data_IF_794587009259
#
_entry.id   IF_794587009259
#
_cell.length_a   1.000
_cell.length_b   1.000
_cell.length_c   1.000
_cell.angle_alpha   90.00
_cell.angle_beta   90.00
_cell.angle_gamma   90.00
#
_symmetry.space_group_name_H-M   'P 1'
#
loop_
_entity.id
_entity.type
_entity.pdbx_description
1 polymer ?
#
# COMPACT_ATOMS: atom_id res chain seq x y z
N UNK A 1 -25.63 19.62 -36.36
CA UNK A 1 -26.15 19.16 -35.57
C UNK A 1 -25.09 18.18 -34.78
N UNK A 2 -25.17 17.76 -33.67
CA UNK A 2 -23.86 17.59 -32.68
C UNK A 2 -24.06 16.08 -32.90
N UNK A 3 -22.66 15.95 -32.33
CA UNK A 3 -21.61 14.55 -32.82
C UNK A 3 -21.92 14.11 -31.14
N UNK A 4 -23.34 13.12 -31.09
CA UNK A 4 -23.17 12.68 -29.65
C UNK A 4 -22.20 11.61 -29.17
N UNK A 5 -21.31 12.09 -27.97
CA UNK A 5 -20.10 11.22 -27.03
C UNK A 5 -20.58 9.81 -26.76
N UNK A 6 -19.62 9.09 -27.66
CA UNK A 6 -19.61 7.33 -27.34
C UNK A 6 -18.44 7.18 -26.09
N UNK A 7 -19.64 7.21 -24.89
CA UNK A 7 -19.07 7.07 -23.50
C UNK A 7 -18.40 5.85 -23.11
N UNK A 8 -18.83 4.67 -24.45
CA UNK A 8 -18.43 3.11 -24.38
C UNK A 8 -18.29 2.81 -25.82
N UNK A 9 -16.77 2.61 -25.95
CA UNK A 9 -16.42 2.24 -27.97
C UNK A 9 -15.19 0.59 -27.54
N UNK A 10 -16.12 -0.33 -28.64
CA UNK A 10 -16.06 -1.99 -28.13
C UNK A 10 -14.64 -1.97 -28.27
N UNK A 11 -13.93 -2.72 -27.05
CA UNK A 11 -12.32 -3.43 -26.77
C UNK A 11 -12.40 -4.49 -28.26
N UNK A 12 -11.23 -3.90 -29.22
CA UNK A 12 -10.75 -4.94 -29.79
C UNK A 12 -9.32 -4.80 -29.30
N UNK A 13 -8.28 -5.70 -29.34
CA UNK A 13 -6.74 -6.08 -28.68
C UNK A 13 -6.44 -5.33 -27.76
N UNK A 14 -5.23 -4.96 -27.78
CA UNK A 14 -4.44 -4.36 -26.87
C UNK A 14 -3.99 -2.87 -26.51
N UNK A 15 -4.85 -2.07 -27.75
CA UNK A 15 -5.02 -0.29 -27.70
C UNK A 15 -6.20 -0.40 -27.15
N UNK A 16 -5.58 0.31 -25.79
CA UNK A 16 -7.11 1.49 -25.53
C UNK A 16 -6.67 3.01 -26.00
N UNK A 17 -7.63 2.91 -26.72
CA UNK A 17 -7.93 4.42 -27.32
C UNK A 17 -8.30 5.45 -26.77
N UNK A 18 -8.80 5.38 -25.42
CA UNK A 18 -9.33 6.56 -24.41
C UNK A 18 -8.05 7.11 -23.95
N UNK A 19 -8.57 8.35 -23.51
CA UNK A 19 -7.30 9.32 -23.14
C UNK A 19 -7.59 8.81 -21.62
N UNK A 20 -6.14 8.40 -21.10
CA UNK A 20 -6.13 8.52 -19.51
C UNK A 20 -6.31 8.92 -18.48
N UNK A 21 -6.01 10.45 -19.17
CA UNK A 21 -6.05 11.50 -18.25
C UNK A 21 -7.82 11.65 -17.79
N UNK A 22 -8.66 11.38 -18.78
CA UNK A 22 -10.14 11.19 -18.54
C UNK A 22 -10.75 10.35 -18.10
N UNK A 23 -10.12 8.82 -18.70
CA UNK A 23 -10.20 7.68 -17.41
C UNK A 23 -9.65 8.18 -15.93
N UNK A 24 -8.83 8.52 -15.80
CA UNK A 24 -7.95 9.30 -14.47
C UNK A 24 -8.95 10.19 -13.73
N UNK A 25 -9.50 10.90 -14.38
CA UNK A 25 -10.41 12.15 -14.26
C UNK A 25 -12.02 11.76 -13.14
N UNK A 26 -12.47 10.66 -14.08
CA UNK A 26 -13.75 10.15 -13.78
C UNK A 26 -13.61 9.39 -12.93
N UNK A 27 -12.51 8.26 -12.63
CA UNK A 27 -11.90 7.63 -11.55
C UNK A 27 -12.00 8.25 -10.75
N UNK A 28 -11.15 9.30 -9.95
CA UNK A 28 -11.07 10.48 -9.34
C UNK A 28 -12.10 10.80 -8.72
N UNK A 29 -13.18 11.20 -9.54
CA UNK A 29 -14.58 11.84 -9.61
C UNK A 29 -15.48 11.23 -9.19
N UNK A 30 -15.17 9.56 -8.90
CA UNK A 30 -16.15 8.63 -8.52
C UNK A 30 -15.83 8.42 -7.03
N UNK A 31 -14.63 8.00 -6.43
CA UNK A 31 -13.24 8.18 -5.06
C UNK A 31 -13.90 9.87 -4.54
N UNK A 32 -13.71 10.68 -5.45
CA UNK A 32 -14.59 11.81 -4.48
C UNK A 32 -15.81 12.08 -3.88
N UNK A 33 -16.84 11.35 -5.06
CA UNK A 33 -18.26 11.41 -4.64
C UNK A 33 -18.43 10.57 -3.28
N UNK A 34 -17.56 9.59 -3.44
CA UNK A 34 -17.84 8.14 -2.37
C UNK A 34 -17.39 8.83 -0.96
N UNK A 35 -16.27 9.69 -1.19
CA UNK A 35 -15.89 10.35 0.19
C UNK A 35 -17.29 11.56 0.76
N UNK A 36 -17.39 12.47 -0.20
CA UNK A 36 -18.45 13.65 0.25
C UNK A 36 -19.99 12.97 0.41
N UNK A 37 -20.09 11.71 -0.15
CA UNK A 37 -21.46 10.72 0.22
C UNK A 37 -20.87 10.61 1.61
N UNK A 38 -20.10 9.77 2.20
CA UNK A 38 -19.35 9.02 3.10
C UNK A 38 -19.45 10.06 4.30
N UNK A 39 -19.06 11.37 4.36
CA UNK A 39 -18.73 12.24 5.24
C UNK A 39 -20.26 12.94 5.30
N UNK A 40 -21.02 13.28 4.24
CA UNK A 40 -22.54 13.59 4.63
C UNK A 40 -23.35 12.45 5.32
N UNK A 41 -23.07 11.19 5.37
CA UNK A 41 -23.72 10.37 5.52
C UNK A 41 -23.34 9.83 7.59
N UNK A 42 -21.76 10.19 7.29
CA UNK A 42 -21.25 10.10 8.82
C UNK A 42 -21.64 10.86 9.81
N UNK A 43 -22.13 12.29 8.97
CA UNK A 43 -22.43 13.86 9.78
C UNK A 43 -24.13 13.41 9.80
N UNK A 44 -24.74 12.58 8.88
CA UNK A 44 -26.58 12.62 9.47
C UNK A 44 -26.24 11.64 10.39
N UNK A 45 -25.49 10.45 10.52
CA UNK A 45 -25.87 9.45 11.67
C UNK A 45 -25.34 10.01 12.93
N UNK A 46 -24.32 10.71 12.88
CA UNK A 46 -24.07 11.33 14.30
C UNK A 46 -24.32 12.36 15.06
N UNK A 47 -25.34 13.23 13.81
CA UNK A 47 -26.10 14.44 14.24
C UNK A 47 -27.75 14.15 14.87
N UNK A 48 -28.13 12.65 14.47
CA UNK A 48 -29.29 12.10 14.60
C UNK A 48 -29.61 10.86 15.40
N UNK A 49 -28.75 10.19 15.41
CA UNK A 49 -28.84 8.93 15.96
C UNK A 49 -27.71 9.07 16.82
N UNK A 50 -26.28 9.11 16.84
CA UNK A 50 -25.01 9.49 18.17
C UNK A 50 -25.57 10.18 19.36
N UNK A 51 -25.89 11.71 18.66
CA UNK A 51 -25.88 12.98 19.57
C UNK A 51 -26.67 12.87 20.47
N UNK A 52 -28.09 12.51 20.13
CA UNK A 52 -28.85 12.63 21.29
C UNK A 52 -28.69 11.35 22.17
N UNK A 53 -28.41 10.19 21.60
CA UNK A 53 -27.73 9.04 23.00
C UNK A 53 -26.88 9.64 23.93
N UNK A 54 -25.75 10.08 23.18
CA UNK A 54 -24.64 10.64 23.70
C UNK A 54 -24.96 11.84 24.57
N UNK A 55 -26.00 12.69 24.41
CA UNK A 55 -26.16 13.48 25.13
C UNK A 55 -27.40 13.44 26.17
N UNK A 56 -28.08 12.54 26.02
CA UNK A 56 -29.23 11.60 26.81
C UNK A 56 -27.90 11.00 28.14
N UNK A 57 -27.19 10.30 27.72
CA UNK A 57 -26.52 9.97 28.88
C UNK A 57 -25.62 10.92 29.80
N UNK A 58 -24.86 11.76 29.06
CA UNK A 58 -23.83 13.34 29.78
C UNK A 58 -24.35 14.17 30.46
N UNK A 59 -25.48 14.42 29.48
CA UNK A 59 -25.74 16.42 30.12
C UNK A 59 -27.08 16.43 30.72
N UNK A 60 -27.81 15.07 30.59
CA UNK A 60 -28.90 15.10 31.52
C UNK A 60 -29.15 15.19 32.71
N UNK A 61 -29.65 15.93 33.55
CA UNK A 61 -30.21 16.08 35.51
C UNK A 61 -30.99 15.18 35.81
N UNK A 62 -30.70 14.23 37.07
CA UNK A 62 -31.73 13.79 37.48
C UNK A 62 -32.59 14.63 37.93
N UNK A 63 -33.89 13.95 38.05
CA UNK A 63 -35.16 14.23 38.50
C UNK A 63 -36.27 13.14 39.18
N UNK A 64 -36.41 13.81 40.54
CA UNK A 64 -37.90 12.43 40.83
C UNK A 64 -38.92 12.71 40.00
N UNK A 65 -39.51 11.69 39.69
CA UNK A 65 -40.68 11.84 39.10
C UNK A 65 -41.82 10.77 39.64
N UNK A 66 -43.27 11.38 38.79
CA UNK A 66 -44.34 10.00 39.34
C UNK A 66 -44.86 9.45 38.03
N UNK A 67 -45.12 8.46 37.64
CA UNK A 67 -45.58 7.75 36.82
C UNK A 67 -47.09 7.20 36.81
N UNK A 68 -47.57 8.00 35.79
CA UNK A 68 -48.93 8.66 35.95
C UNK A 68 -49.98 7.33 35.46
N UNK A 69 -49.23 6.78 34.37
CA UNK A 69 -49.97 6.01 33.09
C UNK A 69 -48.62 5.27 32.14
N UNK A 70 -49.26 4.00 32.10
CA UNK A 70 -48.40 3.48 31.10
C UNK A 70 -48.89 3.11 29.88
N UNK A 71 -48.60 3.02 28.48
CA UNK A 71 -49.43 2.16 27.71
C UNK A 71 -48.53 2.14 26.51
N UNK A 72 -49.03 0.91 25.16
CA UNK A 72 -47.72 0.21 24.81
C UNK A 72 -48.90 1.16 22.61
N UNK A 73 -47.75 1.91 22.54
CA UNK A 73 -48.06 3.27 21.46
C UNK A 73 -47.78 1.85 20.42
N UNK A 74 -48.90 1.87 19.56
CA UNK A 74 -48.73 1.49 18.55
C UNK A 74 -48.75 2.43 16.77
N UNK A 75 -48.46 2.14 16.04
CA UNK A 75 -48.32 2.35 14.33
C UNK A 75 -48.12 1.37 13.15
N UNK A 76 -48.99 1.07 12.36
CA UNK A 76 -49.13 0.52 11.07
C UNK A 76 -47.98 0.93 10.09
N UNK A 77 -46.80 0.31 9.71
CA UNK A 77 -46.02 1.02 8.58
C UNK A 77 -45.99 -0.44 7.85
N UNK A 78 -46.20 -0.33 6.56
CA UNK A 78 -45.74 -0.99 4.96
C UNK A 78 -46.32 -2.72 6.14
N UNK A 79 -47.73 -2.80 6.21
CA UNK A 79 -48.59 -3.62 6.61
C UNK A 79 -48.10 -4.30 8.10
N UNK A 80 -46.49 -3.92 8.82
CA UNK A 80 -46.80 -4.39 9.76
C UNK A 80 -47.36 -3.74 11.17
N UNK A 81 -47.14 -4.22 12.06
CA UNK A 81 -47.69 -3.29 13.17
C UNK A 81 -46.52 -3.07 14.00
N UNK A 82 -45.81 -1.74 14.87
CA UNK A 82 -44.92 -1.61 15.15
C UNK A 82 -45.27 -1.05 16.92
N UNK A 83 -44.49 -1.65 17.98
CA UNK A 83 -44.91 -1.33 18.98
C UNK A 83 -43.62 -0.70 19.69
N UNK A 84 -44.09 -0.07 20.78
CA UNK A 84 -43.08 1.14 21.54
C UNK A 84 -43.53 1.24 23.15
N UNK A 85 -42.76 1.12 24.33
CA UNK A 85 -42.91 0.95 25.25
C UNK A 85 -43.39 2.96 25.55
N UNK A 86 -44.19 3.51 26.11
CA UNK A 86 -45.20 4.93 26.49
C UNK A 86 -45.03 5.28 28.03
N UNK A 87 -44.63 5.65 28.81
CA UNK A 87 -45.02 5.93 30.24
C UNK A 87 -45.36 7.74 30.01
N UNK A 88 -46.57 7.89 31.15
CA UNK A 88 -46.67 9.28 30.99
C UNK A 88 -46.26 9.53 32.19
N UNK A 89 -44.85 10.32 32.82
CA UNK A 89 -44.52 10.78 33.95
C UNK A 89 -45.02 12.40 34.08
N UNK A 90 -44.86 12.73 35.22
CA UNK A 90 -45.21 14.11 36.01
C UNK A 90 -43.84 14.30 36.77
N UNK A 91 -43.53 15.51 36.40
CA UNK A 91 -41.83 15.98 37.41
C UNK A 91 -41.99 17.54 37.30
N UNK A 92 -41.34 18.22 38.48
CA UNK A 92 -41.42 19.38 38.85
C UNK A 92 -40.03 19.90 38.63
N UNK A 93 -39.67 20.57 37.89
CA UNK A 93 -38.48 21.39 38.08
C UNK A 93 -38.52 23.32 37.88
N UNK A 94 -37.87 23.60 38.79
CA UNK A 94 -38.28 24.57 39.99
C UNK A 94 -39.87 25.07 40.57
N UNK A 95 -40.63 25.47 39.70
CA UNK A 95 -42.24 26.06 40.17
C UNK A 95 -42.75 25.51 38.90
N UNK A 96 -42.39 24.95 37.61
CA UNK A 96 -43.33 24.91 36.97
C UNK A 96 -43.23 23.22 36.92
N UNK A 97 -44.53 22.70 36.71
CA UNK A 97 -45.15 20.85 36.61
C UNK A 97 -44.78 20.59 34.98
N UNK A 98 -43.74 19.24 34.63
CA UNK A 98 -44.00 19.30 32.76
C UNK A 98 -44.51 17.80 33.60
N UNK A 99 -45.51 17.44 32.36
CA UNK A 99 -46.33 15.97 32.22
C UNK A 99 -45.93 15.69 30.74
N UNK A 100 -45.55 14.56 30.41
CA UNK A 100 -45.20 13.99 29.00
C UNK A 100 -45.33 12.63 28.97
N UNK A 101 -44.87 11.93 27.61
CA UNK A 101 -44.90 10.61 27.44
C UNK A 101 -43.48 9.93 26.93
N UNK A 102 -43.02 9.61 27.88
CA UNK A 102 -41.66 9.13 27.44
C UNK A 102 -41.33 7.75 27.01
N UNK A 103 -40.05 7.17 27.39
CA UNK A 103 -39.43 6.06 27.58
C UNK A 103 -37.81 6.14 27.67
N UNK A 104 -37.47 6.55 26.06
CA UNK A 104 -35.96 6.47 25.52
C UNK A 104 -36.07 8.06 25.04
N UNK A 105 -35.15 8.33 24.22
CA UNK A 105 -34.72 9.73 24.00
C UNK A 105 -35.03 9.91 22.77
N UNK A 106 -35.43 8.54 21.82
CA UNK A 106 -36.06 7.93 20.45
C UNK A 106 -37.80 8.17 20.69
N UNK A 107 -38.15 7.67 21.73
CA UNK A 107 -39.49 7.83 22.55
C UNK A 107 -40.02 9.27 21.95
N UNK A 108 -39.24 10.20 22.35
CA UNK A 108 -39.57 11.87 23.05
C UNK A 108 -39.48 12.51 21.59
N UNK A 109 -38.47 11.67 20.88
CA UNK A 109 -38.39 12.24 19.37
C UNK A 109 -39.43 11.88 18.35
N UNK A 110 -40.60 10.99 18.69
CA UNK A 110 -41.15 10.17 17.40
C UNK A 110 -40.81 8.74 17.08
N UNK A 111 -39.38 8.57 17.27
CA UNK A 111 -39.04 6.95 17.00
C UNK A 111 -39.20 6.45 17.87
N UNK A 112 -38.37 5.02 17.76
CA UNK A 112 -38.12 4.01 18.61
C UNK A 112 -38.91 2.68 18.23
N UNK A 113 -39.77 2.82 17.94
CA UNK A 113 -40.86 1.57 17.00
C UNK A 113 -39.96 0.15 16.90
N UNK A 114 -40.51 -0.75 17.63
CA UNK A 114 -39.64 -2.05 17.07
C UNK A 114 -41.10 -3.25 16.63
N UNK A 115 -40.30 -4.38 16.10
CA UNK A 115 -41.67 -5.19 15.54
C UNK A 115 -42.23 -6.45 16.67
N UNK A 116 -41.12 -5.96 17.97
CA UNK A 116 -40.91 -6.95 18.90
C UNK A 116 -41.75 -6.37 20.22
N UNK A 117 -43.02 -6.80 20.32
CA UNK A 117 -44.30 -6.64 21.07
C UNK A 117 -43.71 -7.06 22.33
N UNK A 118 -43.22 -8.13 22.89
CA UNK A 118 -43.19 -8.78 24.27
C UNK A 118 -42.01 -8.40 24.83
N UNK A 119 -40.70 -7.25 23.72
CA UNK A 119 -39.76 -6.91 24.27
C UNK A 119 -40.49 -5.34 25.07
N UNK A 120 -41.31 -4.66 23.84
CA UNK A 120 -41.84 -3.54 24.60
C UNK A 120 -42.72 -3.62 25.78
N UNK A 121 -43.98 -4.68 25.81
CA UNK A 121 -44.49 -4.89 27.19
C UNK A 121 -43.65 -5.39 28.48
N UNK A 122 -42.72 -6.15 28.46
CA UNK A 122 -41.66 -6.56 29.39
C UNK A 122 -41.32 -5.41 29.88
N UNK A 123 -40.73 -4.50 29.14
CA UNK A 123 -40.00 -2.93 29.47
C UNK A 123 -40.84 -1.90 30.58
N UNK A 124 -42.68 -1.94 29.62
CA UNK A 124 -44.00 -1.52 30.52
C UNK A 124 -43.84 -1.78 31.68
N UNK A 125 -43.76 -3.62 32.27
CA UNK A 125 -44.11 -4.43 33.25
C UNK A 125 -43.31 -3.77 34.32
N UNK A 126 -41.79 -3.06 34.40
CA UNK A 126 -41.06 -2.63 35.20
C UNK A 126 -41.92 -0.90 35.78
N UNK A 127 -42.79 -0.64 35.05
CA UNK A 127 -43.00 0.55 36.03
C UNK A 127 -44.48 0.82 36.34
N UNK A 128 -44.72 0.63 37.82
CA UNK A 128 -46.17 0.80 38.57
C UNK A 128 -47.00 1.98 38.86
N UNK A 129 -48.23 2.38 38.05
CA UNK A 129 -49.19 3.36 38.27
C UNK A 129 -48.63 4.25 39.87
N UNK A 130 -48.19 5.09 39.57
CA UNK A 130 -48.23 5.94 41.15
C UNK A 130 -46.98 5.55 41.89
N UNK A 131 -45.75 5.07 41.14
CA UNK A 131 -44.42 4.98 41.95
C UNK A 131 -43.87 6.02 41.20
N UNK A 132 -42.65 6.44 42.53
CA UNK A 132 -41.75 7.60 42.05
C UNK A 132 -40.25 7.14 41.66
N UNK A 133 -39.58 7.44 40.45
CA UNK A 133 -38.89 7.25 40.08
C UNK A 133 -38.09 8.08 39.60
N UNK A 134 -36.54 7.72 39.01
CA UNK A 134 -35.75 9.01 38.75
C UNK A 134 -35.98 9.53 37.16
N UNK A 135 -36.25 10.00 36.76
CA UNK A 135 -36.08 10.44 35.10
C UNK A 135 -35.08 11.06 35.03
N UNK A 136 -34.55 11.76 33.79
CA UNK A 136 -33.63 12.77 33.52
C UNK A 136 -34.24 13.71 32.56
N UNK A 137 -33.78 14.50 32.80
CA UNK A 137 -34.49 16.04 31.46
C UNK A 137 -33.61 16.83 31.17
N UNK A 138 -32.95 17.46 29.85
CA UNK A 138 -32.63 18.61 29.04
C UNK A 138 -32.99 19.57 29.87
N UNK A 139 -31.77 20.28 30.76
CA UNK A 139 -31.40 21.08 31.35
C UNK A 139 -31.55 22.18 30.39
N UNK A 140 -31.01 21.79 29.05
CA UNK A 140 -31.35 23.40 27.98
C UNK A 140 -32.93 23.07 27.51
N UNK A 141 -33.21 21.77 27.26
CA UNK A 141 -34.88 22.00 27.62
C UNK A 141 -35.98 21.08 28.28
N UNK A 142 -36.44 21.96 29.46
CA UNK A 142 -37.10 20.82 30.59
C UNK A 142 -38.31 20.21 30.22
N UNK A 143 -38.81 20.42 28.61
CA UNK A 143 -39.80 19.63 28.24
C UNK A 143 -39.36 18.14 27.72
N UNK A 144 -38.09 18.34 28.14
CA UNK A 144 -37.70 16.65 27.22
C UNK A 144 -37.16 15.94 28.61
N UNK A 145 -37.82 14.99 29.00
CA UNK A 145 -37.22 13.96 30.16
C UNK A 145 -36.73 12.12 29.16
N UNK A 146 -36.17 11.35 29.94
CA UNK A 146 -36.22 10.22 29.28
C UNK A 146 -36.08 9.56 30.84
N UNK A 147 -36.72 8.03 30.93
CA UNK A 147 -36.92 7.27 31.80
C UNK A 147 -35.35 6.36 31.74
N UNK A 148 -34.74 5.84 30.39
CA UNK A 148 -34.16 5.52 30.24
C UNK A 148 -32.98 6.02 29.10
N UNK A 149 -31.99 5.21 29.43
CA UNK A 149 -30.18 5.91 28.92
C UNK A 149 -29.56 5.01 28.18
N UNK A 150 -29.60 4.44 27.17
CA UNK A 150 -28.99 3.40 25.90
C UNK A 150 -28.73 3.72 25.03
N UNK A 151 -27.77 3.32 25.05
CA UNK A 151 -27.03 2.79 23.36
C UNK A 151 -28.30 2.28 22.44
N UNK A 152 -28.49 2.43 21.31
CA UNK A 152 -28.73 1.24 20.51
C UNK A 152 -28.12 0.61 19.81
N UNK A 153 -27.03 -0.77 19.99
CA UNK A 153 -26.15 -1.18 19.05
C UNK A 153 -26.14 -0.87 17.48
N UNK A 154 -27.64 -0.83 16.85
CA UNK A 154 -27.41 -0.74 15.34
C UNK A 154 -27.27 0.57 15.18
N UNK A 155 -27.01 1.40 16.00
CA UNK A 155 -26.45 2.34 15.39
C UNK A 155 -25.01 2.29 14.87
N UNK A 156 -24.63 1.76 15.31
CA UNK A 156 -23.12 1.06 14.90
C UNK A 156 -22.88 0.79 13.75
N UNK A 157 -23.59 -0.13 12.96
CA UNK A 157 -23.75 -1.02 12.20
C UNK A 157 -24.17 0.00 11.36
N UNK A 158 -25.32 0.98 11.19
CA UNK A 158 -25.58 2.23 10.68
C UNK A 158 -24.43 3.15 10.41
N UNK A 159 -23.59 3.45 11.18
CA UNK A 159 -22.31 4.37 11.07
C UNK A 159 -20.88 3.38 10.24
N UNK A 160 -20.97 1.87 10.28
CA UNK A 160 -20.39 1.58 9.47
C UNK A 160 -20.52 1.66 8.05
N UNK A 161 -21.16 2.12 7.41
CA UNK A 161 -21.77 2.49 6.09
C UNK A 161 -21.30 3.59 5.23
N UNK A 162 -21.53 4.57 6.04
CA UNK A 162 -20.98 5.63 5.62
C UNK A 162 -19.23 6.04 5.83
N UNK A 163 -18.62 5.39 7.27
CA UNK A 163 -17.68 4.81 7.70
C UNK A 163 -16.28 4.01 6.21
N UNK A 164 -17.28 3.06 5.46
CA UNK A 164 -16.37 2.43 4.59
C UNK A 164 -16.63 3.62 3.19
N UNK A 165 -17.69 4.47 2.92
CA UNK A 165 -17.40 5.17 1.92
C UNK A 165 -16.69 6.23 2.46
N UNK A 166 -16.19 6.61 3.69
CA UNK A 166 -15.11 7.23 3.61
C UNK A 166 -13.66 6.86 3.55
N UNK A 167 -13.77 5.77 4.10
CA UNK A 167 -12.37 5.01 4.12
C UNK A 167 -11.79 4.72 2.32
N UNK A 168 -13.10 4.21 1.82
CA UNK A 168 -12.82 3.74 0.21
C UNK A 168 -12.80 5.02 -0.63
N UNK A 169 -13.23 6.17 -0.40
CA UNK A 169 -13.16 7.39 -0.75
C UNK A 169 -11.75 8.12 -0.46
N UNK A 170 -11.82 8.32 0.53
CA UNK A 170 -10.46 9.03 0.96
C UNK A 170 -9.72 8.54 -0.04
N UNK A 171 -8.92 6.96 0.41
CA UNK A 171 -8.20 5.99 0.12
C UNK A 171 -7.88 6.01 -1.45
N UNK A 172 -9.33 5.65 -2.66
CA UNK A 172 -9.24 6.09 -3.87
C UNK A 172 -8.28 7.56 -4.09
N UNK A 173 -9.07 8.86 -3.82
CA UNK A 173 -8.86 10.34 -3.65
C UNK A 173 -7.10 10.48 -3.86
N UNK A 174 -6.91 10.39 -2.65
CA UNK A 174 -5.00 9.95 -1.78
C UNK A 174 -4.69 8.93 -3.11
N UNK A 175 -4.89 7.87 -3.65
CA UNK A 175 -4.42 7.32 -4.79
C UNK A 175 -4.26 8.13 -5.84
N UNK A 176 -5.44 8.63 -6.31
CA UNK A 176 -5.40 9.29 -7.88
C UNK A 176 -4.50 10.39 -7.53
N UNK A 177 -4.85 11.28 -6.29
CA UNK A 177 -3.98 12.87 -6.19
C UNK A 177 -2.69 12.45 -6.20
N UNK A 178 -1.67 11.42 -5.61
CA UNK A 178 -0.95 10.97 -5.41
C UNK A 178 -0.20 10.47 -6.92
N UNK A 179 -0.97 9.83 -7.79
CA UNK A 179 -0.56 9.56 -8.87
C UNK A 179 -0.95 10.99 -9.97
N UNK A 180 -1.64 11.75 -9.98
CA UNK A 180 -2.07 13.49 -10.67
C UNK A 180 -0.78 13.84 -10.81
N UNK A 181 -0.33 13.70 -12.10
CA UNK A 181 0.94 14.14 -13.06
C UNK A 181 2.28 13.33 -12.95
N UNK A 182 1.77 12.19 -12.06
CA UNK A 182 2.66 11.32 -12.45
C UNK A 182 2.58 10.15 -13.33
N UNK A 183 2.77 10.08 -14.00
CA UNK A 183 2.58 9.04 -15.84
C UNK A 183 2.74 7.46 -15.41
N UNK A 184 2.46 6.47 -15.40
CA UNK A 184 2.28 5.27 -14.76
C UNK A 184 3.84 4.75 -15.27
N UNK A 185 4.22 4.99 -15.84
CA UNK A 185 5.37 4.77 -16.80
C UNK A 185 6.81 5.79 -16.03
N UNK A 186 6.11 7.04 -15.23
CA UNK A 186 7.08 7.70 -14.48
C UNK A 186 6.96 7.15 -13.23
N UNK A 187 6.46 6.21 -12.91
CA UNK A 187 5.99 5.92 -11.50
C UNK A 187 7.26 4.05 -11.44
N UNK A 188 6.93 3.33 -12.83
CA UNK A 188 7.94 2.72 -12.66
C UNK A 188 9.12 2.70 -13.27
N UNK A 189 9.65 4.02 -13.93
CA UNK A 189 11.00 4.56 -13.80
C UNK A 189 11.33 4.70 -12.30
N UNK A 190 10.57 6.11 -11.39
CA UNK A 190 11.15 6.07 -10.14
C UNK A 190 10.78 4.77 -8.86
N UNK A 191 10.33 3.70 -9.35
CA UNK A 191 10.31 2.38 -8.69
C UNK A 191 11.54 1.52 -8.97
N UNK A 192 12.46 2.28 -8.87
CA UNK A 192 13.85 1.39 -8.54
C UNK A 192 13.51 -0.16 -8.32
N UNK A 193 13.87 -1.15 -9.11
CA UNK A 193 13.84 -2.48 -9.01
C UNK A 193 14.89 -2.50 -7.76
N UNK A 194 14.34 -3.41 -7.05
CA UNK A 194 15.44 -4.04 -6.24
C UNK A 194 16.61 -4.16 -6.89
N UNK A 195 17.48 -3.60 -8.15
CA UNK A 195 18.89 -3.57 -8.35
C UNK A 195 19.67 -2.74 -7.12
N UNK A 196 20.63 -3.39 -6.07
CA UNK A 196 21.78 -2.71 -5.96
C UNK A 196 22.31 -1.60 -6.65
N UNK A 197 22.45 -0.80 -5.30
CA UNK A 197 22.67 0.57 -6.43
C UNK A 197 24.15 0.92 -6.39
N UNK A 198 24.06 0.39 -7.81
CA UNK A 198 25.53 0.31 -8.45
C UNK A 198 26.28 1.27 -9.16
N UNK A 199 25.73 2.11 -8.46
CA UNK A 199 26.73 3.53 -8.30
C UNK A 199 27.91 3.88 -9.31
N UNK A 200 27.71 5.01 -10.47
CA UNK A 200 28.58 5.05 -11.41
C UNK A 200 29.28 6.12 -10.73
N UNK A 201 30.49 5.73 -10.10
CA UNK A 201 31.39 6.68 -9.37
C UNK A 201 32.40 7.61 -10.56
N UNK A 202 32.37 9.03 -10.79
CA UNK A 202 32.70 9.19 -11.93
C UNK A 202 34.60 9.63 -11.70
N UNK A 203 34.50 9.59 -9.88
CA UNK A 203 36.01 9.51 -9.84
C UNK A 203 36.91 8.61 -9.74
N UNK A 204 36.39 7.16 -10.21
CA UNK A 204 36.57 5.94 -10.59
C UNK A 204 37.28 6.13 -11.86
N UNK A 205 38.80 5.97 -11.87
CA UNK A 205 40.06 6.73 -13.06
C UNK A 205 40.53 5.72 -13.92
N UNK A 206 39.25 5.04 -14.15
CA UNK A 206 39.47 3.79 -15.13
C UNK A 206 38.23 3.75 -16.07
N UNK A 207 37.40 3.55 -15.59
CA UNK A 207 36.09 3.20 -15.77
C UNK A 207 34.64 4.15 -15.19
N UNK A 208 34.71 5.36 -15.89
CA UNK A 208 33.77 6.10 -15.13
C UNK A 208 32.11 5.62 -15.20
N UNK A 209 31.63 4.57 -16.19
CA UNK A 209 30.49 4.68 -16.50
C UNK A 209 30.43 3.19 -16.45
N UNK A 210 31.30 2.21 -15.23
CA UNK A 210 31.69 0.62 -15.15
C UNK A 210 30.46 1.01 -13.87
N UNK A 211 29.16 0.18 -13.55
CA UNK A 211 28.97 0.35 -12.43
C UNK A 211 29.64 -0.49 -10.90
N UNK A 212 29.72 0.13 -10.05
CA UNK A 212 30.28 0.17 -8.86
C UNK A 212 30.02 -1.88 -8.17
N UNK A 213 30.92 -2.40 -7.78
CA UNK A 213 31.00 -3.88 -7.34
C UNK A 213 29.87 -3.30 -5.55
N UNK A 214 28.76 -4.63 -6.20
CA UNK A 214 27.94 -4.87 -4.75
C UNK A 214 29.01 -5.05 -3.41
N UNK A 215 28.50 -4.23 -2.60
CA UNK A 215 29.39 -4.40 -1.08
C UNK A 215 28.96 -5.82 -0.80
N UNK A 216 27.57 -6.49 -1.43
CA UNK A 216 27.56 -7.52 -0.79
C UNK A 216 28.60 -9.09 -1.51
N UNK A 217 29.13 -8.70 -2.55
CA UNK A 217 30.31 -9.70 -2.89
C UNK A 217 31.61 -9.69 -2.12
N UNK A 218 31.70 -8.46 -1.10
CA UNK A 218 33.15 -8.80 -0.47
C UNK A 218 32.88 -9.47 0.46
N UNK A 219 31.50 -10.44 0.93
CA UNK A 219 31.75 -12.13 1.44
C UNK A 219 32.22 -12.97 1.01
N UNK A 220 33.47 -13.89 1.60
CA UNK A 220 34.46 -15.03 0.98
C UNK A 220 33.14 -15.94 0.85
N UNK A 221 33.42 -16.84 -0.42
CA UNK A 221 32.53 -17.92 -0.60
C UNK A 221 33.20 -18.58 0.24
N UNK A 222 32.39 -19.95 0.38
CA UNK A 222 32.35 -21.59 0.97
C UNK A 222 33.70 -22.26 0.02
N UNK A 223 33.55 -22.12 -1.37
CA UNK A 223 33.66 -23.15 -2.63
C UNK A 223 34.85 -22.26 -3.02
N UNK A 224 33.95 -21.16 -3.79
CA UNK A 224 34.82 -20.19 -4.42
C UNK A 224 35.11 -18.60 -4.24
N UNK A 225 36.01 -17.62 -4.39
CA UNK A 225 36.50 -16.84 -3.63
C UNK A 225 34.99 -15.96 -3.15
N UNK A 226 34.37 -15.17 -4.12
CA UNK A 226 33.09 -14.25 -4.01
C UNK A 226 31.79 -15.00 -4.08
N UNK A 227 30.83 -14.74 -3.41
CA UNK A 227 29.52 -15.11 -3.26
C UNK A 227 29.03 -13.65 -3.73
N UNK A 228 28.17 -14.48 -4.61
CA UNK A 228 27.26 -12.93 -5.36
C UNK A 228 25.85 -12.96 -4.56
N UNK A 229 25.10 -11.38 -4.05
CA UNK A 229 24.11 -11.35 -3.79
C UNK A 229 22.75 -11.67 -4.47
N UNK A 230 22.13 -12.56 -3.88
CA UNK A 230 20.36 -12.46 -4.41
C UNK A 230 19.48 -11.05 -4.33
N UNK A 231 19.45 -10.72 -5.89
CA UNK A 231 18.37 -9.29 -6.19
C UNK A 231 16.74 -9.97 -5.73
N UNK A 232 15.99 -9.05 -5.09
CA UNK A 232 14.97 -9.40 -5.46
C UNK A 232 13.99 -10.29 -4.51
N UNK A 233 14.27 -10.22 -3.28
CA UNK A 233 13.65 -11.14 -1.96
C UNK A 233 12.18 -9.96 -1.40
N UNK A 234 11.33 -10.88 -1.65
CA UNK A 234 10.20 -10.07 -1.48
C UNK A 234 9.90 -9.62 -0.18
N UNK A 235 10.87 -8.99 0.91
CA UNK A 235 10.44 -9.09 2.09
C UNK A 235 9.83 -7.73 2.06
N UNK A 236 9.70 -6.80 1.37
CA UNK A 236 8.78 -5.67 1.77
C UNK A 236 7.28 -5.96 1.22
N UNK A 237 7.23 -7.13 0.54
CA UNK A 237 5.61 -7.72 0.30
C UNK A 237 5.47 -8.46 1.79
N UNK A 238 6.23 -9.12 2.16
CA UNK A 238 5.91 -9.97 3.58
C UNK A 238 5.29 -8.78 4.51
N UNK A 239 6.54 -7.64 4.14
CA UNK A 239 6.03 -7.14 5.64
C UNK A 239 5.25 -6.44 5.46
N UNK A 240 4.78 -5.87 4.24
CA UNK A 240 3.25 -5.36 4.29
C UNK A 240 1.65 -6.36 4.45
N UNK A 241 1.80 -7.05 4.35
CA UNK A 241 0.95 -8.37 4.64
C UNK A 241 1.26 -8.49 6.17
N UNK A 242 2.45 -8.72 6.94
CA UNK A 242 2.08 -8.77 8.07
C UNK A 242 1.85 -7.41 8.59
N UNK A 243 2.22 -6.13 8.54
CA UNK A 243 1.52 -4.88 9.14
C UNK A 243 -0.06 -5.13 9.07
N UNK A 244 -0.18 -5.20 7.29
CA UNK A 244 -1.91 -5.64 7.60
C UNK A 244 -2.25 -6.23 8.36
N UNK A 245 -2.37 -7.67 8.64
CA UNK A 245 -2.23 -8.66 9.47
C UNK A 245 -2.51 -7.69 10.75
N UNK A 246 -1.56 -7.71 11.49
CA UNK A 246 -0.93 -6.98 12.82
C UNK A 246 -2.20 -5.77 13.21
N UNK A 247 -2.05 -5.04 12.29
CA UNK A 247 -2.83 -3.58 12.09
C UNK A 247 -4.56 -4.03 12.26
N UNK A 248 -4.95 -4.64 11.36
CA UNK A 248 -6.40 -5.07 12.03
C UNK A 248 -7.03 -5.88 12.87
N UNK A 249 -6.13 -7.31 13.24
CA UNK A 249 -6.50 -7.74 14.73
C UNK A 249 -6.13 -7.20 15.55
N UNK A 250 -5.24 -5.90 15.71
CA UNK A 250 -4.80 -5.58 16.89
C UNK A 250 -6.15 -4.06 17.10
N UNK A 251 -6.85 -3.75 15.58
CA UNK A 251 -7.80 -3.23 15.91
C UNK A 251 -9.05 -3.87 16.79
N UNK A 252 -9.50 -5.21 15.76
CA UNK A 252 -10.10 -5.63 16.02
C UNK A 252 -10.56 -5.86 17.97
N UNK A 253 -9.05 -6.54 18.23
CA UNK A 253 -8.62 -6.96 19.29
C UNK A 253 -8.59 -5.53 20.65
N UNK A 254 -8.40 -4.81 20.34
CA UNK A 254 -8.51 -3.18 21.22
C UNK A 254 -10.20 -2.88 21.41
N UNK A 255 -11.18 -3.10 20.29
CA UNK A 255 -12.32 -2.77 20.22
C UNK A 255 -13.04 -3.92 21.12
N UNK A 256 -12.79 -5.27 20.74
CA UNK A 256 -12.93 -6.45 21.95
C UNK A 256 -12.58 -6.20 23.66
N UNK A 257 -12.07 -5.72 23.81
CA UNK A 257 -11.00 -5.47 24.88
C UNK A 257 -12.00 -3.99 25.14
N UNK A 258 -11.84 -3.13 24.81
CA UNK A 258 -12.87 -2.20 25.34
C UNK A 258 -14.49 -2.10 25.70
N UNK A 259 -15.09 -3.52 24.65
CA UNK A 259 -16.70 -3.47 24.80
C UNK A 259 -16.28 -4.74 25.82
N UNK A 260 -15.29 -5.30 26.17
CA UNK A 260 -15.41 -6.81 27.10
C UNK A 260 -15.16 -5.50 28.83
N UNK A 261 -14.44 -4.68 28.72
CA UNK A 261 -14.43 -3.59 30.23
C UNK A 261 -15.51 -2.64 30.36
N UNK A 262 -16.02 -2.39 29.81
CA UNK A 262 -17.91 -1.96 29.80
C UNK A 262 -18.61 -2.72 29.99
N UNK A 263 -18.24 -4.26 30.42
CA UNK A 263 -19.34 -4.96 30.59
C UNK A 263 -20.58 -5.22 29.75
N UNK A 264 -20.53 -4.92 28.65
CA UNK A 264 -21.68 -4.83 27.89
C UNK A 264 -21.55 -6.20 26.66
N UNK A 265 -20.80 -7.33 27.46
CA UNK A 265 -20.13 -8.65 25.84
C UNK A 265 -22.03 -8.84 25.42
N UNK A 266 -22.70 -8.71 24.81
CA UNK A 266 -23.79 -8.87 24.38
C UNK A 266 -23.96 -10.22 23.03
N UNK A 267 -24.82 -11.03 22.75
CA UNK A 267 -24.15 -11.89 22.04
C UNK A 267 -24.47 -11.42 20.11
N UNK A 268 -24.98 -10.18 19.98
CA UNK A 268 -24.98 -9.37 19.05
C UNK A 268 -23.70 -8.91 18.66
N UNK A 269 -22.87 -8.21 19.81
CA UNK A 269 -21.49 -8.00 19.75
C UNK A 269 -20.18 -9.12 18.97
N UNK A 270 -20.91 -10.50 19.73
CA UNK A 270 -20.58 -11.86 19.50
C UNK A 270 -20.80 -12.07 17.65
N UNK A 271 -21.85 -11.86 17.31
CA UNK A 271 -22.09 -11.67 15.70
C UNK A 271 -21.43 -10.90 15.11
N UNK A 272 -21.65 -9.63 15.47
CA UNK A 272 -20.75 -8.85 15.07
C UNK A 272 -19.09 -9.43 14.84
N UNK A 273 -18.50 -10.10 15.27
CA UNK A 273 -17.06 -9.69 15.83
C UNK A 273 -16.80 -11.10 14.65
N UNK A 274 -17.52 -11.61 14.58
CA UNK A 274 -17.16 -13.47 13.77
C UNK A 274 -16.85 -12.67 12.37
N UNK A 275 -17.27 -11.87 11.29
CA UNK A 275 -16.69 -11.10 9.95
C UNK A 275 -15.43 -10.57 10.31
N UNK A 276 -15.43 -9.84 11.40
CA UNK A 276 -14.19 -9.05 11.41
C UNK A 276 -13.11 -9.85 12.07
N UNK A 277 -13.28 -11.38 12.85
CA UNK A 277 -12.32 -12.45 12.97
C UNK A 277 -11.93 -13.37 11.44
N UNK A 278 -12.97 -13.33 10.67
CA UNK A 278 -13.00 -14.03 9.69
C UNK A 278 -12.23 -13.23 8.36
N UNK A 279 -11.92 -12.37 8.49
CA UNK A 279 -10.91 -11.06 7.75
C UNK A 279 -9.43 -10.94 8.45
N UNK A 280 -9.70 -10.65 9.60
CA UNK A 280 -8.39 -11.13 10.48
C UNK A 280 -7.49 -12.47 10.24
N UNK A 281 -8.42 -13.62 10.26
CA UNK A 281 -7.70 -14.56 10.10
C UNK A 281 -7.56 -15.18 8.34
N UNK A 282 -7.82 -14.21 7.28
CA UNK A 282 -7.58 -14.40 5.95
C UNK A 282 -6.15 -13.39 5.94
N UNK A 283 -6.47 -12.51 6.48
CA UNK A 283 -4.91 -12.11 6.76
C UNK A 283 -4.00 -12.95 6.81
N UNK A 284 -3.87 -12.89 8.18
CA UNK A 284 -3.36 -14.01 9.21
C UNK A 284 -2.89 -15.05 7.73
N UNK A 285 -3.61 -15.52 7.22
CA UNK A 285 -3.53 -17.29 6.01
C UNK A 285 -2.64 -16.48 4.71
N UNK A 286 -3.14 -14.99 4.49
CA UNK A 286 -2.32 -14.86 3.40
C UNK A 286 -0.75 -14.21 3.53
N UNK A 287 -0.53 -14.02 4.89
CA UNK A 287 0.56 -13.76 5.44
C UNK A 287 1.66 -15.06 5.26
N UNK A 288 1.10 -15.90 5.80
CA UNK A 288 1.79 -17.24 5.91
C UNK A 288 1.75 -18.09 4.76
N UNK A 289 0.79 -17.97 3.78
CA UNK A 289 1.33 -18.75 2.54
C UNK A 289 2.43 -17.77 1.83
N UNK A 290 2.46 -16.65 2.03
CA UNK A 290 3.82 -15.51 0.88
C UNK A 290 4.75 -15.80 1.75
N UNK A 291 4.66 -16.16 3.19
CA UNK A 291 6.07 -16.25 4.21
C UNK A 291 6.24 -18.20 3.48
N UNK A 292 5.49 -18.62 3.47
CA UNK A 292 5.69 -19.99 2.80
C UNK A 292 6.48 -20.27 1.36
N UNK A 293 5.89 -19.69 0.21
CA UNK A 293 6.24 -19.36 -0.58
C UNK A 293 7.72 -18.81 -1.29
N UNK A 294 8.40 -17.90 0.35
CA UNK A 294 9.40 -17.35 -0.08
C UNK A 294 10.20 -17.92 0.99
N UNK A 295 9.97 -19.09 2.19
CA UNK A 295 10.85 -19.62 2.98
C UNK A 295 11.27 -21.02 2.49
N UNK A 296 10.19 -21.55 1.93
CA UNK A 296 10.04 -23.58 1.69
C UNK A 296 11.02 -23.09 0.41
N UNK A 297 11.20 -22.35 -0.67
CA UNK A 297 12.06 -22.57 -1.53
C UNK A 297 13.25 -22.44 -1.09
N UNK A 298 14.65 -23.21 -0.57
CA UNK A 298 15.42 -22.72 0.05
C UNK A 298 16.39 -21.97 -0.18
N UNK A 299 17.44 -21.61 -0.05
CA UNK A 299 18.81 -20.26 0.00
C UNK A 299 19.44 -21.25 -1.30
N UNK A 300 18.62 -20.53 -2.46
CA UNK A 300 20.31 -20.33 -3.62
C UNK A 300 21.01 -19.74 -3.53
N UNK A 301 22.72 -20.48 -3.62
CA UNK A 301 23.97 -19.51 -3.37
C UNK A 301 24.80 -19.77 -4.51
N UNK A 302 25.20 -18.87 -5.22
CA UNK A 302 25.68 -18.80 -6.33
C UNK A 302 27.73 -17.73 -5.73
N UNK A 303 28.78 -18.81 -6.22
CA UNK A 303 29.89 -18.36 -6.41
C UNK A 303 30.46 -18.16 -7.05
N UNK A 304 31.92 -17.27 -7.76
CA UNK A 304 32.42 -16.95 -8.71
C UNK A 304 33.65 -17.10 -8.45
N UNK A 305 34.47 -17.97 -9.38
CA UNK A 305 36.09 -17.43 -8.71
C UNK A 305 36.68 -16.61 -9.07
N UNK A 306 36.26 -15.18 -9.86
CA UNK A 306 36.94 -14.08 -9.81
C UNK A 306 35.48 -13.11 -9.80
N UNK A 307 35.81 -11.82 -9.17
CA UNK A 307 35.04 -10.45 -9.49
C UNK A 307 35.74 -9.19 -9.44
N UNK A 308 35.51 -8.28 -10.14
CA UNK A 308 35.00 -8.27 -11.36
C UNK A 308 35.35 -8.95 -12.59
N UNK A 309 34.20 -9.63 -13.73
CA UNK A 309 34.57 -10.41 -14.49
C UNK A 309 34.72 -9.44 -15.75
N UNK A 310 35.61 -9.71 -16.67
CA UNK A 310 36.75 -9.19 -18.18
C UNK A 310 35.63 -10.23 -18.96
N UNK A 311 35.62 -9.01 -20.49
CA UNK A 311 35.19 -9.71 -21.64
C UNK A 311 36.08 -10.62 -21.94
N UNK A 312 36.09 -11.63 -23.02
CA UNK A 312 36.97 -12.96 -23.32
C UNK A 312 37.49 -13.64 -22.49
N UNK A 313 36.91 -13.57 -21.28
CA UNK A 313 37.62 -14.56 -20.44
C UNK A 313 36.87 -15.60 -19.37
N UNK A 314 37.62 -16.55 -19.13
CA UNK A 314 36.54 -17.41 -18.60
C UNK A 314 36.87 -17.89 -17.06
N UNK A 315 35.54 -18.07 -16.64
CA UNK A 315 35.25 -18.37 -15.03
C UNK A 315 34.82 -19.66 -14.82
N UNK A 316 35.00 -19.75 -13.18
CA UNK A 316 34.09 -20.53 -12.81
C UNK A 316 32.92 -20.59 -11.97
N UNK A 317 31.72 -21.07 -11.80
CA UNK A 317 30.45 -20.80 -10.92
C UNK A 317 30.11 -22.43 -10.47
N UNK A 318 29.76 -21.67 -8.96
CA UNK A 318 29.70 -22.80 -8.49
C UNK A 318 27.97 -22.44 -8.00
N UNK A 319 27.27 -23.18 -8.00
CA UNK A 319 25.78 -23.04 -7.68
C UNK A 319 25.31 -24.30 -6.13
N UNK A 320 24.52 -23.78 -5.07
CA UNK A 320 24.31 -24.27 -3.84
C UNK A 320 22.78 -24.41 -4.27
N UNK A 321 21.97 -25.02 -4.11
CA UNK A 321 20.41 -24.59 -3.67
C UNK A 321 20.07 -25.88 -2.40
N UNK A 322 19.75 -25.23 -1.86
CA UNK A 322 19.36 -26.16 -0.32
C UNK A 322 17.74 -25.82 0.00
N UNK A 323 17.60 -26.89 0.40
CA UNK A 323 16.13 -27.12 1.16
C UNK A 323 15.31 -28.45 1.05
N UNK A 324 14.42 -28.59 0.85
CA UNK A 324 13.15 -29.69 0.74
C UNK A 324 12.67 -29.90 -0.08
N UNK A 325 12.72 -30.12 -1.04
CA UNK A 325 12.25 -29.86 -2.81
C UNK A 325 12.56 -30.85 -3.92
N UNK A 326 11.37 -31.05 -4.15
CA UNK A 326 11.36 -32.30 -5.63
C UNK A 326 11.53 -30.90 -6.81
N UNK A 327 12.66 -31.33 -7.54
CA UNK A 327 12.59 -30.17 -8.75
C UNK A 327 11.99 -30.80 -10.03
N UNK A 328 11.25 -30.46 -10.67
CA UNK A 328 11.01 -30.17 -12.26
C UNK A 328 12.11 -30.47 -12.95
N UNK A 329 12.82 -29.31 -12.83
CA UNK A 329 13.73 -28.84 -13.55
C UNK A 329 14.62 -27.14 -12.57
N UNK A 330 15.97 -27.46 -12.85
CA UNK A 330 16.61 -26.03 -12.52
C UNK A 330 17.32 -25.95 -13.39
N UNK A 331 17.63 -24.43 -13.94
CA UNK A 331 18.37 -24.02 -14.93
C UNK A 331 19.03 -22.62 -14.26
N UNK A 332 20.55 -22.74 -14.67
CA UNK A 332 21.11 -21.27 -14.59
C UNK A 332 21.87 -20.97 -15.84
N UNK A 333 21.24 -19.64 -16.10
CA UNK A 333 21.63 -18.66 -17.47
C UNK A 333 22.39 -17.34 -16.70
N UNK A 334 23.29 -17.13 -17.87
CA UNK A 334 23.88 -16.26 -17.88
C UNK A 334 23.24 -15.02 -19.16
N UNK A 335 22.73 -13.29 -18.94
CA UNK A 335 21.87 -12.81 -19.42
C UNK A 335 22.53 -11.65 -19.40
N UNK A 336 22.69 -10.92 -20.50
CA UNK A 336 22.92 -9.92 -21.27
C UNK A 336 21.80 -8.68 -21.28
N UNK A 337 21.26 -7.88 -20.60
CA UNK A 337 20.12 -7.18 -20.94
C UNK A 337 20.26 -5.15 -20.58
N UNK A 338 19.97 -4.62 -22.03
CA UNK A 338 19.97 -3.16 -21.99
C UNK A 338 18.99 -2.76 -21.40
N UNK A 339 18.46 -1.64 -21.00
CA UNK A 339 17.69 -0.76 -20.40
C UNK A 339 17.82 0.44 -20.62
N UNK A 340 17.13 1.04 -21.90
CA UNK A 340 16.78 1.79 -22.12
C UNK A 340 15.54 2.88 -21.79
N UNK A 341 15.90 4.16 -21.37
CA UNK A 341 14.87 4.87 -20.98
C UNK A 341 14.72 6.29 -21.69
N UNK A 342 13.66 6.24 -22.58
CA UNK A 342 13.69 7.52 -23.59
C UNK A 342 12.39 8.04 -23.23
N UNK A 343 11.99 9.33 -24.14
CA UNK A 343 11.14 9.97 -23.71
C UNK A 343 10.04 10.25 -25.12
N UNK A 344 9.01 9.68 -24.83
CA UNK A 344 7.88 9.93 -26.09
C UNK A 344 7.01 10.96 -25.84
N UNK A 345 6.91 12.22 -26.27
CA UNK A 345 6.43 12.96 -25.92
C UNK A 345 6.95 13.75 -24.46
N UNK A 346 5.55 13.71 -23.53
CA UNK A 346 5.85 14.33 -22.27
C UNK A 346 5.60 13.10 -21.52
N UNK A 347 5.88 11.18 -21.97
CA UNK A 347 5.71 10.29 -21.17
C UNK A 347 7.42 9.88 -21.46
N UNK A 348 7.51 9.23 -20.09
CA UNK A 348 9.03 8.47 -20.12
C UNK A 348 8.86 7.47 -20.14
N UNK A 349 9.38 6.51 -21.15
CA UNK A 349 9.15 5.11 -21.19
C UNK A 349 10.51 4.37 -20.85
N UNK A 350 10.54 3.12 -20.57
CA UNK A 350 11.55 2.40 -20.31
C UNK A 350 11.11 0.88 -20.90
N UNK A 351 12.14 0.57 -21.47
CA UNK A 351 12.49 -0.78 -22.47
C UNK A 351 13.54 -1.63 -22.04
N UNK A 352 13.07 -2.47 -21.56
CA UNK A 352 14.10 -3.61 -21.46
C UNK A 352 14.65 -5.09 -22.50
N UNK A 353 15.45 -5.06 -23.00
CA UNK A 353 15.59 -5.43 -24.00
C UNK A 353 16.74 -6.68 -24.04
N UNK A 354 16.46 -7.97 -23.62
CA UNK A 354 17.41 -9.15 -23.52
C UNK A 354 18.19 -9.07 -24.65
N UNK A 355 19.77 -8.89 -24.66
CA UNK A 355 20.71 -8.79 -26.20
C UNK A 355 21.31 -10.07 -26.24
N UNK A 356 21.26 -10.82 -25.16
CA UNK A 356 22.54 -11.95 -25.46
C UNK A 356 21.65 -12.71 -24.02
N UNK A 357 21.84 -14.80 -24.17
CA UNK A 357 21.84 -15.46 -23.09
C UNK A 357 22.72 -16.94 -23.45
N UNK A 358 22.99 -17.42 -22.53
CA UNK A 358 23.45 -18.63 -22.50
C UNK A 358 23.39 -18.83 -21.12
N UNK A 359 22.60 -20.62 -21.33
CA UNK A 359 22.67 -21.27 -20.62
C UNK A 359 23.94 -22.21 -20.10
N UNK A 360 23.94 -22.52 -18.75
CA UNK A 360 25.32 -22.88 -18.37
C UNK A 360 24.86 -24.07 -18.09
N UNK A 361 23.79 -24.42 -16.80
CA UNK A 361 23.37 -25.99 -16.48
C UNK A 361 22.08 -25.77 -16.53
N UNK A 362 21.68 -27.00 -16.73
CA UNK A 362 19.78 -27.14 -16.38
C UNK A 362 19.79 -28.69 -16.20
N UNK A 363 19.22 -28.82 -14.93
CA UNK A 363 18.60 -30.04 -14.72
C UNK A 363 17.68 -30.68 -14.46
N UNK A 364 16.88 -31.77 -14.47
CA UNK A 364 15.47 -31.99 -14.97
C UNK A 364 15.50 -33.03 -13.75
N UNK A 365 13.82 -33.22 -13.41
CA UNK A 365 13.59 -34.35 -11.88
C UNK A 365 15.10 -34.97 -11.23
N UNK A 366 15.00 -34.05 -10.36
CA UNK A 366 15.77 -34.48 -9.17
C UNK A 366 15.49 -34.34 -7.68
N UNK A 367 15.81 -35.03 -6.60
CA UNK A 367 15.20 -34.26 -5.68
C UNK A 367 16.05 -33.22 -4.54
N UNK A 368 15.73 -32.55 -3.55
CA UNK A 368 16.79 -31.97 -2.78
C UNK A 368 16.63 -32.53 -1.25
N UNK A 369 17.34 -33.01 -0.70
CA UNK A 369 16.82 -33.38 0.65
C UNK A 369 17.79 -32.33 1.89
N UNK A 370 17.33 -32.23 2.91
CA UNK A 370 17.61 -30.95 4.18
C UNK A 370 19.55 -31.20 4.48
N UNK A 371 19.88 -32.70 4.14
CA UNK A 371 20.90 -32.89 4.66
C UNK A 371 21.89 -33.25 2.87
N UNK A 372 21.28 -33.25 1.82
CA UNK A 372 22.32 -33.22 0.52
C UNK A 372 21.74 -32.07 -0.26
N UNK A 373 22.41 -30.95 0.27
CA UNK A 373 21.89 -30.15 -1.03
C UNK A 373 22.42 -29.95 -2.26
N UNK A 374 21.47 -29.46 -3.54
CA UNK A 374 21.86 -29.69 -4.97
C UNK A 374 23.13 -28.85 -4.85
N UNK A 375 24.21 -29.44 -5.58
CA UNK A 375 25.52 -28.80 -5.92
C UNK A 375 25.90 -28.97 -7.29
N UNK A 376 26.15 -27.42 -8.12
CA UNK A 376 27.22 -28.25 -9.32
C UNK A 376 28.62 -27.05 -10.07
N UNK A 377 29.14 -27.55 -10.28
CA UNK A 377 30.09 -26.24 -10.58
C UNK A 377 30.13 -26.28 -12.00
N UNK A 378 30.15 -25.34 -12.90
CA UNK A 378 30.68 -25.13 -14.44
C UNK A 378 31.25 -23.76 -14.93
N UNK A 379 31.88 -24.18 -16.00
CA UNK A 379 32.40 -22.66 -16.85
C UNK A 379 31.95 -21.54 -17.17
N UNK A 380 32.11 -20.58 -17.38
CA UNK A 380 31.56 -19.50 -17.52
C UNK A 380 32.15 -18.57 -18.26
N UNK A 381 32.05 -18.32 -19.51
CA UNK A 381 32.76 -17.75 -20.80
C UNK A 381 31.68 -16.36 -21.17
N UNK A 382 32.52 -15.33 -21.09
CA UNK A 382 32.34 -13.97 -21.25
C UNK A 382 32.57 -13.51 -23.16
N UNK A 383 31.62 -13.82 -23.94
CA UNK A 383 32.64 -13.63 -25.40
C UNK A 383 33.29 -12.27 -25.68
N UNK A 384 34.13 -12.60 -26.31
CA UNK A 384 35.15 -10.99 -26.40
C UNK A 384 34.26 -10.56 -27.46
N UNK A 385 34.51 -8.96 -27.55
CA UNK A 385 33.28 -8.15 -28.21
C UNK A 385 32.09 -7.85 -28.13
N UNK A 386 31.92 -8.49 -26.79
CA UNK A 386 30.61 -7.85 -26.18
C UNK A 386 30.80 -6.91 -25.32
N UNK A 387 29.46 -6.15 -25.22
CA UNK A 387 29.49 -5.14 -24.27
C UNK A 387 29.74 -5.27 -22.70
N UNK A 388 30.72 -4.54 -21.99
CA UNK A 388 30.93 -4.43 -20.56
C UNK A 388 29.85 -3.61 -19.45
N UNK A 389 29.63 -4.14 -18.41
CA UNK A 389 28.20 -3.40 -17.61
C UNK A 389 28.90 -2.08 -17.74
N UNK A 390 27.32 -1.27 -18.43
CA UNK A 390 27.38 0.13 -18.51
C UNK A 390 26.75 0.57 -17.76
N UNK A 391 26.63 1.58 -17.33
CA UNK A 391 25.17 2.85 -16.83
C UNK A 391 25.68 4.08 -16.71
N UNK A 392 24.42 5.02 -17.30
CA UNK A 392 24.26 6.25 -17.79
C UNK A 392 22.57 6.35 -17.15
N UNK A 393 22.30 8.00 -17.43
CA UNK A 393 21.15 8.38 -16.99
C UNK A 393 19.64 8.13 -17.42
N UNK A 394 20.31 7.68 -18.99
CA UNK A 394 19.15 7.01 -19.89
C UNK A 394 19.25 5.82 -20.58
N UNK A 395 20.57 5.28 -19.98
CA UNK A 395 20.45 3.63 -20.84
C UNK A 395 21.26 2.58 -20.02
N UNK A 396 21.49 1.64 -19.51
CA UNK A 396 22.29 0.44 -18.77
C UNK A 396 21.96 -0.68 -18.87
N UNK A 397 23.67 -1.13 -19.52
CA UNK A 397 23.89 -2.50 -20.09
C UNK A 397 24.21 -3.47 -18.65
N UNK A 398 23.32 -4.25 -18.29
CA UNK A 398 23.50 -5.02 -17.00
C UNK A 398 23.54 -6.76 -17.45
N UNK A 399 25.02 -7.11 -16.40
CA UNK A 399 25.08 -8.82 -16.73
C UNK A 399 24.51 -9.30 -15.46
N UNK A 400 23.47 -10.39 -15.62
CA UNK A 400 23.59 -10.95 -14.38
C UNK A 400 23.26 -12.77 -14.88
N UNK A 401 23.18 -13.20 -13.66
CA UNK A 401 23.17 -14.83 -13.56
C UNK A 401 22.01 -15.20 -13.10
N UNK A 402 20.77 -16.05 -13.92
CA UNK A 402 19.46 -15.75 -13.45
C UNK A 402 19.71 -17.61 -13.17
N UNK A 403 19.19 -18.16 -11.95
CA UNK A 403 18.90 -19.35 -11.62
C UNK A 403 17.31 -19.64 -11.52
N UNK A 404 16.82 -20.26 -12.40
CA UNK A 404 15.32 -20.62 -12.51
C UNK A 404 15.09 -22.13 -12.37
N UNK A 405 14.02 -21.98 -11.52
CA UNK A 405 13.32 -23.59 -11.42
C UNK A 405 12.24 -24.27 -10.76
N UNK A 406 11.64 -24.82 -11.33
CA UNK A 406 10.32 -25.28 -10.80
C UNK A 406 10.64 -26.53 -9.78
N UNK A 407 9.46 -26.54 -8.66
CA UNK A 407 9.85 -27.65 -7.41
C UNK A 407 8.05 -28.19 -7.88
N UNK A 408 8.12 -29.71 -7.27
CA UNK A 408 6.36 -30.06 -7.18
C UNK A 408 5.55 -29.04 -6.29
N UNK A 409 4.62 -28.39 -6.58
CA UNK A 409 3.80 -28.27 -5.40
C UNK A 409 3.73 -26.53 -5.46
N UNK A 410 5.20 -26.14 -6.08
CA UNK A 410 5.52 -24.61 -5.74
C UNK A 410 5.39 -24.08 -7.27
N UNK A 411 5.38 -22.52 -7.13
CA UNK A 411 5.25 -21.73 -8.22
C UNK A 411 7.18 -21.63 -8.76
N UNK A 412 6.89 -21.45 -10.31
CA UNK A 412 8.32 -21.25 -10.78
C UNK A 412 8.86 -19.96 -10.20
N UNK A 413 10.52 -20.41 -9.81
CA UNK A 413 10.85 -19.27 -8.98
C UNK A 413 11.86 -18.55 -9.92
N UNK A 414 12.05 -18.04 -9.76
CA UNK A 414 13.76 -16.97 -10.22
C UNK A 414 14.17 -16.25 -9.05
N UNK A 415 16.16 -16.40 -9.28
CA UNK A 415 17.01 -15.72 -8.31
C UNK A 415 17.59 -14.95 -9.29
N UNK A 416 18.31 -13.79 -9.14
CA UNK A 416 18.64 -12.81 -9.84
C UNK A 416 20.06 -12.53 -9.61
N UNK A 417 20.75 -12.49 -10.09
CA UNK A 417 22.53 -12.25 -9.47
C UNK A 417 23.28 -11.65 -9.91
N UNK A 418 23.45 -9.83 -9.42
CA UNK A 418 24.20 -9.26 -10.22
C UNK A 418 25.86 -9.70 -10.62
N UNK A 419 26.03 -9.14 -12.00
CA UNK A 419 27.86 -9.29 -12.26
C UNK A 419 27.68 -7.87 -12.80
N UNK A 420 29.27 -8.08 -12.10
CA UNK A 420 30.03 -6.23 -13.20
C UNK A 420 30.86 -6.90 -14.01
N UNK A 421 30.43 -6.86 -15.37
CA UNK A 421 32.05 -7.22 -16.65
C UNK A 421 32.67 -5.77 -16.75
N UNK A 422 33.84 -5.67 -17.00
CA UNK A 422 34.69 -5.00 -17.43
C UNK A 422 35.35 -5.17 -19.01
N UNK A 423 35.53 -4.21 -19.77
CA UNK A 423 35.94 -4.13 -21.29
C UNK A 423 36.88 -5.20 -20.89
N UNK A 424 37.33 -6.17 -22.18
CA UNK A 424 38.97 -6.16 -22.36
C UNK A 424 39.59 -5.36 -22.33
N UNK A 425 40.95 -5.59 -22.03
CA UNK A 425 41.89 -4.79 -21.88
C UNK A 425 42.57 -4.48 -23.38
N UNK A 426 42.41 -3.26 -23.11
CA UNK A 426 43.14 -3.24 -24.92
C UNK A 426 44.25 -4.00 -25.25
N UNK A 427 44.47 -5.33 -25.75
CA UNK A 427 45.17 -5.50 -26.56
C UNK A 427 46.47 -4.69 -27.13
N UNK A 428 47.75 -3.71 -26.48
CA UNK A 428 48.38 -2.86 -26.96
C UNK A 428 48.29 -2.34 -28.32
N UNK A 429 47.51 -1.43 -28.84
CA UNK A 429 47.87 -1.28 -30.35
C UNK A 429 48.98 -0.63 -30.00
N UNK A 430 49.60 -1.69 -31.24
CA UNK A 430 51.22 -1.42 -32.34
C UNK A 430 51.10 -0.06 -32.69
N UNK A 431 51.17 1.18 -32.56
CA UNK A 431 51.39 2.34 -33.21
C UNK A 431 50.03 3.14 -34.16
N UNK A 432 49.16 3.62 -33.71
CA UNK A 432 48.51 4.42 -33.95
C UNK A 432 48.76 5.83 -32.94
N UNK A 433 49.36 6.75 -34.10
CA UNK A 433 49.00 7.89 -33.07
C UNK A 433 47.87 8.85 -33.91
N UNK A 434 47.49 8.92 -32.21
CA UNK A 434 46.34 10.10 -32.62
C UNK A 434 46.92 11.29 -33.15
N UNK A 435 46.38 12.09 -34.21
CA UNK A 435 46.79 13.60 -34.72
C UNK A 435 46.62 14.61 -33.31
N UNK A 436 47.45 14.78 -32.78
CA UNK A 436 46.99 15.78 -32.08
C UNK A 436 46.94 17.13 -32.77
N UNK A 437 45.57 17.50 -32.76
CA UNK A 437 45.05 19.24 -32.96
C UNK A 437 45.75 20.33 -32.87
N UNK A 438 46.56 20.98 -33.47
CA UNK A 438 47.44 22.11 -32.98
C UNK A 438 46.75 22.63 -32.41
N UNK A 439 46.57 23.36 -31.29
CA UNK A 439 46.32 24.32 -30.89
C UNK A 439 46.75 25.67 -31.26
N UNK A 440 46.16 26.43 -32.15
CA UNK A 440 46.52 27.70 -32.23
C UNK A 440 46.31 28.90 -31.25
N UNK A 441 47.82 29.10 -30.43
CA UNK A 441 48.32 29.94 -29.70
C UNK A 441 47.88 31.07 -30.52
N UNK A 442 46.64 32.00 -30.32
CA UNK A 442 46.34 33.48 -30.76
C UNK A 442 47.61 34.50 -30.20
N UNK A 443 48.31 34.86 -30.47
CA UNK A 443 49.31 35.83 -30.28
C UNK A 443 48.92 37.11 -30.04
N UNK A 444 48.37 37.61 -29.00
CA UNK A 444 47.63 39.84 -29.20
C UNK A 444 48.88 40.06 -28.06
N UNK A 445 49.84 40.20 -28.67
CA UNK A 445 50.98 41.27 -28.54
C UNK A 445 50.43 42.46 -28.09
N UNK A 446 51.06 43.60 -26.92
CA UNK A 446 50.43 44.52 -26.52
C UNK A 446 51.36 45.52 -27.41
N UNK A 447 50.97 46.93 -28.02
CA UNK A 447 51.43 47.95 -27.99
C UNK A 447 50.81 49.08 -27.60
N UNK A 448 51.44 49.51 -26.83
CA UNK A 448 51.29 50.88 -25.48
C UNK A 448 51.72 52.17 -26.42
N UNK A 449 50.77 53.20 -26.29
CA UNK A 449 51.17 54.86 -25.88
C UNK A 449 49.63 55.76 -25.37
N UNK A 450 50.29 56.70 -25.08
CA UNK A 450 49.63 57.74 -24.90
C UNK A 450 48.81 58.38 -25.52
N UNK A 451 48.00 59.62 -25.34
CA UNK A 451 48.17 60.62 -24.16
C UNK A 451 46.71 61.43 -23.85
N UNK A 452 46.17 61.72 -22.94
CA UNK A 452 46.47 63.05 -22.25
C UNK A 452 45.41 64.34 -21.77
N UNK A 453 45.08 64.73 -20.84
CA UNK A 453 44.69 65.97 -20.02
C UNK A 453 43.21 66.06 -20.15
N UNK A 454 42.80 66.84 -19.01
CA UNK A 454 41.83 67.72 -19.00
C UNK A 454 40.06 66.99 -18.34
N UNK A 455 39.96 67.67 -16.87
CA UNK A 455 39.42 68.48 -16.56
C UNK A 455 37.41 68.46 -17.21
N UNK A 456 36.18 68.54 -16.34
CA UNK A 456 36.93 68.85 -14.75
C UNK A 456 34.80 68.88 -14.05
N UNK A 457 35.15 68.69 -12.81
CA UNK A 457 33.68 69.22 -11.97
C UNK A 457 32.38 68.64 -12.19
N UNK A 458 31.48 68.35 -11.51
CA UNK A 458 30.93 68.81 -9.97
C UNK A 458 29.99 68.09 -9.58
N UNK A 459 30.15 67.63 -7.91
CA UNK A 459 28.46 67.88 -7.31
C UNK A 459 27.19 67.31 -7.39
N UNK A 460 26.28 66.58 -6.61
CA UNK A 460 26.14 66.18 -5.20
C UNK A 460 25.17 65.62 -5.29
N UNK A 461 25.07 64.84 -4.27
CA UNK A 461 25.99 64.83 -2.38
C UNK A 461 25.70 63.53 -2.11
#
# INVERSE_FOLDING_TARGET
MARWFRLFEKKRGNRRTGSERIAGLWEAGFFANLFLLGCLGFWLVLRFLLLPEWRSGKDFLPVPCKVLETRLGTTLREGQTLYRPEVCIEYRVGERVYRLWTYDIHTVRGNGYSVDRRHAERCLNDYRVGESRTAWYDPTNPEIAVLERGFRWWTWLVLLIPFSFVVLGAGGVSYHVWRWGKSVERLAVQGKPLALSLSANPDAALFPFVPEIPSGIQQPGEHLPYRLPVLGTPSRALMGWLGAALFWNGSVLALALAVYHSGKFDWSFTLFLIPCLMIGLTLVAAFFRQWMVTTAIGQTIVEISDFPLICGQRYRVYLKQTGWLKMNWLEMLIVCEEEATFQHGTNTRRETRRIWQKTLARHEKFDIFHSVPFEIETEIEIPSGMMHSFRSPHNEVRWRLCVRGSAQDWPVFERIFPLVVLPEPSRKSDTASWPRRPVQATSMGGATSSEGTSHDNSETV
#
